data_IF_659991089202
#
_entry.id   IF_659991089202
#
_cell.length_a   1.000
_cell.length_b   1.000
_cell.length_c   1.000
_cell.angle_alpha   90.00
_cell.angle_beta   90.00
_cell.angle_gamma   90.00
#
_symmetry.space_group_name_H-M   'P 1'
#
loop_
_entity.id
_entity.type
_entity.pdbx_description
1 polymer ?
#
# COMPACT_ATOMS: atom_id res chain seq x y z
N UNK A 1 -11.92 43.68 4.99
CA UNK A 1 -13.18 42.77 5.51
C UNK A 1 -14.16 43.66 5.36
N UNK A 2 -15.37 43.40 5.77
CA UNK A 2 -17.01 44.69 6.11
C UNK A 2 -16.77 44.21 7.74
N UNK A 3 -17.15 44.98 7.90
CA UNK A 3 -17.40 44.77 9.47
C UNK A 3 -18.81 43.70 9.95
N UNK A 4 -19.84 43.92 8.97
CA UNK A 4 -20.60 42.54 9.02
C UNK A 4 -20.18 41.43 8.84
N UNK A 5 -19.12 40.87 8.23
CA UNK A 5 -18.75 39.36 7.91
C UNK A 5 -17.78 39.49 9.14
N UNK A 6 -17.34 39.98 9.48
CA UNK A 6 -16.16 40.07 10.85
C UNK A 6 -17.47 39.43 11.66
N UNK A 7 -18.23 40.27 12.07
CA UNK A 7 -19.19 39.53 13.19
C UNK A 7 -19.99 38.56 12.85
N UNK A 8 -20.29 38.13 11.64
CA UNK A 8 -20.93 37.30 11.69
C UNK A 8 -20.23 36.37 11.93
N UNK A 9 -18.74 35.89 10.92
CA UNK A 9 -17.93 35.09 11.70
C UNK A 9 -17.66 35.00 13.44
N UNK A 10 -17.69 35.91 13.97
CA UNK A 10 -17.07 35.32 15.55
C UNK A 10 -18.49 35.05 16.01
N UNK A 11 -20.00 35.39 15.48
CA UNK A 11 -21.01 34.85 15.57
C UNK A 11 -21.34 33.15 15.49
N UNK A 12 -21.00 33.25 14.55
CA UNK A 12 -20.62 30.98 13.97
C UNK A 12 -19.75 30.58 14.54
N UNK A 13 -18.81 31.15 14.82
CA UNK A 13 -17.81 30.32 15.85
C UNK A 13 -18.32 30.09 17.29
N UNK A 14 -18.73 31.32 17.26
CA UNK A 14 -19.40 30.84 19.22
C UNK A 14 -20.64 30.07 19.13
N UNK A 15 -21.25 30.24 18.35
CA UNK A 15 -22.17 28.76 17.84
C UNK A 15 -21.93 27.62 17.76
N UNK A 16 -20.86 27.79 17.19
CA UNK A 16 -19.16 26.10 17.12
C UNK A 16 -19.18 25.14 18.29
N UNK A 17 -18.28 26.66 19.21
CA UNK A 17 -18.02 26.21 20.24
C UNK A 17 -19.10 25.78 21.28
N UNK A 18 -20.84 26.46 21.51
CA UNK A 18 -21.38 26.37 22.19
C UNK A 18 -22.21 24.85 21.66
N UNK A 19 -22.00 24.07 21.02
CA UNK A 19 -22.50 23.53 20.02
C UNK A 19 -21.72 21.65 20.47
N UNK A 20 -22.30 21.57 21.49
CA UNK A 20 -22.10 20.01 22.16
C UNK A 20 -22.44 18.79 21.47
N UNK A 21 -23.15 19.11 20.23
CA UNK A 21 -22.63 17.68 18.67
C UNK A 21 -21.59 17.90 18.39
N UNK A 22 -21.63 18.82 17.81
CA UNK A 22 -19.83 19.22 17.50
C UNK A 22 -18.64 18.58 18.27
N UNK A 23 -18.55 19.44 19.42
CA UNK A 23 -17.90 18.91 20.46
C UNK A 23 -17.66 17.17 20.61
N UNK A 24 -18.50 16.89 20.49
CA UNK A 24 -18.63 15.28 20.90
C UNK A 24 -18.08 14.06 19.35
N UNK A 25 -18.26 15.03 17.72
CA UNK A 25 -17.89 14.65 16.84
C UNK A 25 -16.27 15.37 16.90
N UNK A 26 -16.00 15.99 17.37
CA UNK A 26 -14.79 15.95 17.54
C UNK A 26 -13.99 15.17 18.12
N UNK A 27 -14.35 15.16 19.55
CA UNK A 27 -13.77 13.83 20.48
C UNK A 27 -13.47 12.48 19.92
N UNK A 28 -14.50 12.40 19.56
CA UNK A 28 -15.04 10.68 18.89
C UNK A 28 -13.76 10.68 17.68
N UNK A 29 -13.26 12.03 16.97
CA UNK A 29 -12.49 11.79 15.78
C UNK A 29 -11.08 11.30 16.22
N UNK A 30 -10.84 12.38 17.01
CA UNK A 30 -9.33 12.56 18.30
C UNK A 30 -9.38 10.66 18.63
N UNK A 31 -10.22 10.13 19.26
CA UNK A 31 -9.91 8.67 19.91
C UNK A 31 -9.68 7.89 18.74
N UNK A 32 -10.83 7.75 17.60
CA UNK A 32 -10.14 7.53 16.22
C UNK A 32 -8.85 7.02 15.74
N UNK A 33 -8.30 8.46 15.59
CA UNK A 33 -6.79 8.41 15.41
C UNK A 33 -6.33 7.99 16.26
N UNK A 34 -6.49 8.39 17.92
CA UNK A 34 -5.64 7.78 18.48
C UNK A 34 -5.36 6.20 18.83
N UNK A 35 -6.19 5.89 18.78
CA UNK A 35 -6.71 4.12 18.69
C UNK A 35 -5.78 3.71 17.17
N UNK A 36 -5.94 4.02 16.23
CA UNK A 36 -5.51 3.84 15.04
C UNK A 36 -3.63 4.17 14.93
N UNK A 37 -3.59 5.20 15.91
CA UNK A 37 -1.94 4.96 15.89
C UNK A 37 -1.69 3.79 16.73
N UNK A 38 -2.06 3.64 17.85
CA UNK A 38 -1.74 2.40 18.70
C UNK A 38 -1.62 1.24 17.83
N UNK A 39 -2.77 1.27 16.84
CA UNK A 39 -2.90 -0.25 16.41
C UNK A 39 -1.64 -0.48 15.31
N UNK A 40 -1.47 0.90 14.74
CA UNK A 40 -0.32 1.02 13.41
C UNK A 40 0.54 0.33 14.23
N UNK A 41 1.15 1.42 15.40
CA UNK A 41 2.43 1.38 16.01
C UNK A 41 2.26 -0.29 16.28
N UNK A 42 1.19 -0.95 17.19
CA UNK A 42 1.45 -2.32 17.59
C UNK A 42 1.44 -3.41 15.77
N UNK A 43 1.21 -3.00 14.94
CA UNK A 43 1.68 -3.48 13.67
C UNK A 43 2.81 -3.81 13.10
N UNK A 44 3.84 -2.00 13.37
CA UNK A 44 5.07 -2.27 13.29
C UNK A 44 5.62 -3.62 14.79
N UNK A 45 5.03 -3.53 15.20
CA UNK A 45 6.27 -4.29 16.32
C UNK A 45 5.71 -5.44 16.10
N UNK A 46 4.71 -5.95 16.18
CA UNK A 46 4.79 -7.14 15.31
C UNK A 46 5.26 -8.15 13.70
N UNK A 47 5.14 -7.10 12.56
CA UNK A 47 5.43 -7.28 11.43
C UNK A 47 7.02 -7.09 11.27
N UNK A 48 7.68 -8.90 11.78
CA UNK A 48 8.73 -8.82 10.49
C UNK A 48 8.46 -9.22 9.34
N UNK A 49 7.33 -9.20 8.94
CA UNK A 49 6.57 -10.02 7.56
C UNK A 49 6.54 -9.29 5.69
N UNK A 50 7.05 -7.78 5.86
CA UNK A 50 7.89 -7.46 5.19
C UNK A 50 8.37 -7.31 4.42
N UNK A 51 9.36 -8.85 4.73
CA UNK A 51 10.21 -9.33 3.84
C UNK A 51 10.32 -10.17 2.65
N UNK A 52 8.49 -10.34 2.88
CA UNK A 52 8.32 -11.32 1.22
C UNK A 52 8.37 -10.17 0.31
N UNK A 53 8.42 -9.36 0.30
CA UNK A 53 8.19 -7.73 -1.25
C UNK A 53 9.50 -7.76 -1.49
N UNK A 54 9.25 -7.56 -2.93
CA UNK A 54 10.68 -7.15 -4.07
C UNK A 54 10.90 -5.68 -2.82
N UNK A 55 12.40 -5.25 -2.74
CA UNK A 55 12.87 -4.42 -2.13
C UNK A 55 12.53 -2.78 -2.44
N UNK A 56 11.71 -2.67 -3.88
CA UNK A 56 10.87 -1.44 -4.19
C UNK A 56 10.00 -1.45 -3.39
N UNK A 57 9.07 -2.17 -4.34
CA UNK A 57 7.39 -2.67 -3.32
C UNK A 57 7.57 -2.17 -1.60
N UNK A 58 8.37 -2.61 -0.66
CA UNK A 58 8.90 -2.54 0.17
C UNK A 58 9.10 -1.06 0.95
N UNK A 59 10.14 -0.47 0.10
CA UNK A 59 10.38 1.12 0.09
C UNK A 59 9.13 1.89 0.56
N UNK A 60 7.91 1.52 -0.52
CA UNK A 60 7.07 2.41 -0.75
C UNK A 60 6.19 2.05 -0.36
N UNK A 61 5.64 0.77 0.68
CA UNK A 61 4.99 0.21 1.55
C UNK A 61 5.67 1.08 2.64
N UNK A 62 6.54 1.08 3.36
CA UNK A 62 6.84 1.56 4.58
C UNK A 62 6.65 2.71 4.67
N UNK A 63 7.40 3.79 3.29
CA UNK A 63 6.53 5.07 2.93
C UNK A 63 5.21 5.33 3.16
N UNK A 64 4.59 4.53 2.59
CA UNK A 64 3.11 4.74 3.11
C UNK A 64 2.23 4.35 4.60
N UNK A 65 3.30 3.75 5.26
CA UNK A 65 2.84 3.36 6.58
C UNK A 65 3.43 4.55 7.27
N UNK A 66 4.51 5.53 6.99
CA UNK A 66 5.21 6.97 7.78
C UNK A 66 4.17 7.36 7.49
N UNK A 67 3.56 8.08 6.26
CA UNK A 67 2.76 8.94 5.85
C UNK A 67 1.26 8.89 6.57
N UNK A 68 0.78 7.57 7.27
CA UNK A 68 -0.57 7.02 8.09
C UNK A 68 0.14 7.42 9.44
N UNK A 69 1.21 7.15 9.84
CA UNK A 69 1.52 7.88 11.27
C UNK A 69 1.86 9.44 11.35
N UNK A 70 2.46 9.63 10.54
CA UNK A 70 2.63 11.14 10.08
C UNK A 70 1.06 11.90 10.50
N UNK A 71 0.30 11.50 9.47
CA UNK A 71 -1.36 12.04 9.17
C UNK A 71 -2.11 11.58 10.74
N UNK A 72 -1.63 10.65 10.97
CA UNK A 72 -2.55 10.60 12.72
C UNK A 72 -2.28 11.24 13.75
N UNK A 73 -0.33 11.60 13.62
CA UNK A 73 -0.15 12.42 14.51
C UNK A 73 -0.60 13.97 14.31
N UNK A 74 -0.69 14.21 13.29
CA UNK A 74 -1.12 16.15 12.83
C UNK A 74 -2.51 16.08 13.06
N UNK A 75 -3.25 15.32 12.21
CA UNK A 75 -4.88 15.26 13.22
C UNK A 75 -4.92 15.13 14.36
N UNK A 76 -3.96 14.44 15.31
CA UNK A 76 -4.01 14.38 16.77
C UNK A 76 -3.72 15.48 17.60
N UNK A 77 -2.79 16.56 16.53
CA UNK A 77 -2.34 18.33 16.43
C UNK A 77 -3.95 18.70 16.85
N UNK A 78 -4.18 19.10 15.43
CA UNK A 78 -4.87 19.72 14.76
C UNK A 78 -6.31 19.92 15.78
N UNK A 79 -6.98 18.22 15.79
CA UNK A 79 -7.99 18.22 16.51
C UNK A 79 -7.91 18.29 18.03
N UNK A 80 -6.64 18.30 18.94
CA UNK A 80 -6.49 18.68 20.23
C UNK A 80 -6.50 20.40 20.10
N UNK A 81 -5.98 21.07 18.94
CA UNK A 81 -5.77 22.29 19.42
C UNK A 81 -7.62 22.82 19.33
N UNK A 82 -8.30 22.19 17.91
CA UNK A 82 -9.40 22.50 17.36
C UNK A 82 -10.40 22.65 19.15
N UNK A 83 -10.17 21.65 19.79
CA UNK A 83 -11.09 21.17 21.07
C UNK A 83 -10.27 22.01 22.15
N UNK A 84 -9.24 22.39 22.37
CA UNK A 84 -8.85 23.50 23.28
C UNK A 84 -9.31 24.55 23.16
N UNK A 85 -9.18 25.48 21.75
CA UNK A 85 -9.70 26.20 21.38
C UNK A 85 -10.94 26.24 22.14
N UNK A 86 -11.96 25.44 21.40
CA UNK A 86 -13.61 25.53 21.76
C UNK A 86 -14.10 25.34 23.07
N UNK A 87 -13.37 24.37 23.85
CA UNK A 87 -13.66 23.90 25.10
C UNK A 87 -13.40 24.98 26.13
N UNK A 88 -13.26 26.53 25.89
CA UNK A 88 -12.72 27.51 26.59
C UNK A 88 -13.88 27.98 26.50
N UNK A 89 -14.27 28.69 27.65
CA UNK A 89 -15.63 29.96 27.74
C UNK A 89 -14.83 31.22 27.55
N UNK A 90 -15.19 31.78 26.49
CA UNK A 90 -14.56 33.14 26.37
C UNK A 90 -16.07 33.69 25.95
N UNK A 91 -15.57 35.43 26.81
CA UNK A 91 -16.48 36.38 26.77
C UNK A 91 -16.91 36.99 25.19
N UNK A 92 -16.30 37.52 24.88
CA UNK A 92 -16.18 37.70 23.12
C UNK A 92 -16.40 36.72 22.00
N UNK A 93 -17.11 36.91 21.34
CA UNK A 93 -17.30 35.40 20.29
C UNK A 93 -16.30 35.84 19.28
N UNK A 94 -15.60 36.78 19.10
CA UNK A 94 -14.82 36.57 18.68
C UNK A 94 -13.16 36.34 18.55
N UNK A 95 -13.25 35.80 19.79
CA UNK A 95 -11.78 35.61 20.70
C UNK A 95 -11.53 33.66 19.95
N UNK A 96 -12.78 33.50 19.62
CA UNK A 96 -12.40 31.90 19.25
C UNK A 96 -11.94 31.93 17.68
N UNK A 97 -11.94 33.07 16.67
CA UNK A 97 -11.18 33.46 15.36
C UNK A 97 -9.98 32.63 15.46
N UNK A 98 -9.62 32.51 14.58
CA UNK A 98 -7.84 31.74 14.86
C UNK A 98 -7.26 32.76 13.32
N UNK A 99 -6.06 33.02 13.33
CA UNK A 99 -5.49 33.75 12.10
C UNK A 99 -4.87 33.16 11.23
N UNK A 100 -4.58 33.28 9.95
CA UNK A 100 -4.50 32.23 9.10
C UNK A 100 -3.54 31.81 8.57
N UNK A 101 -2.19 32.09 9.79
CA UNK A 101 -1.35 31.77 9.72
C UNK A 101 -1.07 30.24 11.03
N UNK A 102 -1.89 30.47 11.53
CA UNK A 102 -2.08 29.89 13.20
C UNK A 102 -3.27 28.64 12.06
N UNK A 103 -3.89 28.94 11.34
CA UNK A 103 -4.80 27.69 10.53
C UNK A 103 -3.81 27.28 9.75
N UNK A 104 -3.02 27.54 8.89
CA UNK A 104 -2.11 26.66 8.05
C UNK A 104 -1.11 26.08 8.85
N UNK A 105 -0.68 26.42 9.41
CA UNK A 105 0.13 25.83 10.27
C UNK A 105 -0.22 25.02 11.09
N UNK A 106 -1.63 24.25 11.39
CA UNK A 106 -2.06 23.28 12.16
C UNK A 106 -2.27 22.42 10.59
N UNK A 107 -3.35 22.98 10.07
CA UNK A 107 -3.69 22.39 8.90
C UNK A 107 -2.99 21.52 7.91
N UNK A 108 -2.05 22.04 7.77
CA UNK A 108 -1.17 22.10 6.02
C UNK A 108 -0.56 20.68 6.71
N UNK A 109 0.03 20.34 7.55
CA UNK A 109 0.72 18.96 7.90
C UNK A 109 -0.42 17.90 7.59
N UNK A 110 -1.34 18.09 8.34
CA UNK A 110 -2.31 16.50 7.69
C UNK A 110 -2.80 16.53 6.25
N UNK A 111 -3.02 17.59 5.52
CA UNK A 111 -3.06 17.55 4.55
C UNK A 111 -1.92 17.50 3.82
N UNK A 112 -0.25 17.40 3.88
CA UNK A 112 0.47 16.91 3.16
C UNK A 112 1.02 15.80 3.39
N UNK A 113 0.49 15.22 4.75
CA UNK A 113 0.00 13.22 4.70
C UNK A 113 -0.84 12.77 3.77
N UNK A 114 -1.92 13.37 4.04
CA UNK A 114 -2.80 12.93 3.31
C UNK A 114 -2.82 13.13 1.40
N UNK A 115 -1.96 13.50 1.17
CA UNK A 115 -1.57 13.85 -0.36
C UNK A 115 -0.35 12.76 -0.27
N UNK A 116 -0.01 12.86 0.57
CA UNK A 116 1.36 11.77 0.36
C UNK A 116 1.04 10.17 0.20
N UNK A 117 -0.42 10.19 1.10
CA UNK A 117 -0.68 8.84 1.06
C UNK A 117 -1.15 7.87 -0.21
N UNK A 118 -1.84 8.82 -1.04
CA UNK A 118 -2.54 8.74 -2.03
C UNK A 118 -1.38 9.14 -3.46
N UNK A 119 -0.52 9.44 -3.35
CA UNK A 119 0.96 8.91 -4.41
C UNK A 119 1.36 8.22 -3.94
N UNK A 120 1.38 7.60 -3.06
CA UNK A 120 1.99 6.02 -2.22
C UNK A 120 0.75 5.39 -2.63
N UNK A 121 -0.08 5.23 -2.83
CA UNK A 121 -0.69 4.20 -3.53
C UNK A 121 -0.81 4.19 -4.73
N UNK A 122 -0.77 5.05 -5.50
CA UNK A 122 -0.61 4.97 -7.28
C UNK A 122 1.00 4.37 -7.41
N UNK A 123 1.72 4.97 -7.06
CA UNK A 123 3.17 4.39 -6.82
C UNK A 123 3.38 2.89 -6.44
N UNK A 124 2.58 2.71 -5.74
CA UNK A 124 2.94 1.12 -5.55
C UNK A 124 1.88 0.27 -6.73
N UNK A 125 0.72 0.75 -7.74
CA UNK A 125 0.34 0.57 -8.25
C UNK A 125 1.44 0.19 -10.00
N UNK A 126 2.06 1.62 -9.81
CA UNK A 126 2.73 1.99 -10.62
C UNK A 126 4.33 0.92 -10.70
N UNK A 127 4.63 0.33 -9.32
CA UNK A 127 5.74 0.02 -9.01
C UNK A 127 5.26 -1.85 -9.86
N UNK A 128 4.04 -2.02 -9.08
CA UNK A 128 3.39 -3.44 -9.36
C UNK A 128 3.41 -3.52 -11.45
N UNK A 129 3.43 -2.07 -12.02
CA UNK A 129 3.07 -2.68 -13.07
C UNK A 129 4.35 -2.18 -14.05
N UNK A 130 5.21 -2.19 -13.33
CA UNK A 130 6.97 -2.60 -13.94
C UNK A 130 7.17 -3.86 -13.50
N UNK A 131 6.84 -4.61 -12.38
CA UNK A 131 6.79 -5.65 -12.48
C UNK A 131 6.38 -7.08 -13.28
N UNK A 132 5.38 -5.77 -13.33
CA UNK A 132 4.81 -6.70 -14.67
C UNK A 132 4.97 -6.90 -16.01
N UNK A 133 5.77 -5.24 -16.36
CA UNK A 133 5.76 -5.24 -17.94
C UNK A 133 6.94 -5.94 -18.29
N UNK A 134 7.93 -5.71 -16.76
CA UNK A 134 9.33 -6.30 -16.95
C UNK A 134 9.92 -7.38 -16.49
N UNK A 135 8.58 -8.20 -16.32
CA UNK A 135 8.77 -9.57 -14.88
C UNK A 135 10.19 -10.55 -15.55
N UNK A 136 10.95 -10.24 -16.78
CA UNK A 136 11.60 -11.33 -17.48
C UNK A 136 13.26 -10.54 -16.23
N UNK A 137 13.46 -9.48 -16.15
CA UNK A 137 14.60 -8.78 -15.82
C UNK A 137 14.15 -8.26 -14.00
N UNK A 138 12.95 -7.69 -14.09
CA UNK A 138 12.97 -7.04 -12.86
C UNK A 138 13.12 -7.93 -11.21
N UNK A 139 13.24 -9.05 -11.39
CA UNK A 139 13.71 -10.07 -10.50
C UNK A 139 14.81 -10.40 -10.17
N UNK A 140 14.91 -10.06 -11.39
CA UNK A 140 16.91 -10.61 -11.32
C UNK A 140 18.06 -8.94 -10.79
N UNK A 141 16.91 -7.96 -10.52
CA UNK A 141 17.99 -6.84 -10.78
C UNK A 141 17.20 -6.40 -8.48
N UNK A 142 18.17 -6.57 -8.55
CA UNK A 142 18.10 -6.23 -6.77
C UNK A 142 17.98 -4.56 -6.76
N UNK A 143 18.06 -3.76 -7.94
CA UNK A 143 18.20 -2.26 -7.73
C UNK A 143 16.78 -1.70 -7.25
N UNK A 144 17.14 -0.74 -6.46
CA UNK A 144 16.40 -0.50 -5.32
C UNK A 144 16.51 1.44 -5.69
N UNK A 145 17.32 1.63 -6.81
CA UNK A 145 17.27 2.84 -7.23
C UNK A 145 15.36 3.63 -7.87
N UNK A 146 15.32 2.67 -8.51
CA UNK A 146 13.69 3.10 -8.90
C UNK A 146 12.35 3.27 -7.64
N UNK A 147 12.63 2.77 -6.41
CA UNK A 147 11.89 2.77 -5.40
C UNK A 147 11.98 4.12 -4.65
N UNK A 148 13.34 4.02 -4.58
CA UNK A 148 14.27 5.85 -3.79
C UNK A 148 13.68 6.93 -4.83
N UNK A 149 13.52 6.67 -5.84
CA UNK A 149 12.89 7.70 -6.80
C UNK A 149 11.68 7.72 -6.79
N UNK A 150 10.76 6.76 -7.39
CA UNK A 150 9.61 6.80 -6.89
C UNK A 150 9.04 7.54 -5.52
N UNK A 151 9.80 7.06 -4.14
CA UNK A 151 9.61 7.75 -2.94
C UNK A 151 10.19 9.26 -3.35
N UNK A 152 11.22 9.85 -3.64
CA UNK A 152 11.47 10.94 -3.81
C UNK A 152 10.60 12.23 -4.22
N UNK A 153 9.65 11.52 -5.63
CA UNK A 153 8.72 12.06 -6.19
C UNK A 153 7.34 12.57 -5.48
N UNK A 154 7.18 11.24 -4.26
CA UNK A 154 6.18 10.80 -3.58
C UNK A 154 5.93 12.21 -2.09
N UNK A 155 7.53 12.39 -2.21
CA UNK A 155 7.22 13.48 -0.98
C UNK A 155 7.24 14.49 -1.71
N UNK A 156 7.66 15.03 -2.62
CA UNK A 156 8.17 16.21 -3.50
C UNK A 156 6.61 16.94 -3.97
N UNK A 157 5.54 15.45 -4.15
CA UNK A 157 4.31 16.36 -4.95
C UNK A 157 3.31 16.91 -3.39
N UNK A 158 3.13 16.41 -2.13
CA UNK A 158 2.22 16.70 -1.21
C UNK A 158 2.96 18.23 -1.13
N UNK A 159 3.90 18.28 -0.79
CA UNK A 159 4.73 19.66 -0.57
C UNK A 159 4.62 20.86 -1.92
N UNK A 160 4.74 20.42 -2.82
CA UNK A 160 4.37 21.05 -4.05
C UNK A 160 2.70 21.56 -3.89
N UNK A 161 2.14 20.91 -3.91
CA UNK A 161 0.46 20.61 -3.77
C UNK A 161 0.43 22.02 -2.48
N UNK A 162 0.88 21.88 -0.97
CA UNK A 162 0.11 22.89 -0.30
C UNK A 162 0.89 23.79 -0.72
N UNK A 163 2.65 24.47 -1.22
CA UNK A 163 2.70 25.62 -2.08
C UNK A 163 1.75 26.17 -2.68
N UNK A 164 1.24 25.13 -3.87
CA UNK A 164 0.46 26.38 -4.68
C UNK A 164 -1.09 26.09 -4.07
N UNK A 165 -1.17 25.67 -3.09
CA UNK A 165 -2.42 26.74 -2.25
C UNK A 165 -2.50 27.42 -1.42
N UNK A 166 -1.07 27.63 -0.66
CA UNK A 166 -0.62 28.92 0.38
C UNK A 166 0.14 29.88 -0.06
N UNK A 167 0.70 29.91 -1.62
CA UNK A 167 1.66 30.93 -1.76
C UNK A 167 1.02 32.51 -2.38
N UNK A 168 -0.48 32.34 -2.85
CA UNK A 168 -1.32 33.59 -2.90
C UNK A 168 -2.25 34.22 -1.39
N UNK A 169 -2.05 33.08 -0.32
CA UNK A 169 -3.19 33.19 0.57
C UNK A 169 -2.76 34.61 1.22
N UNK A 170 -4.30 35.29 1.87
CA UNK A 170 -4.56 36.14 2.31
C UNK A 170 -3.64 35.50 4.06
N UNK A 171 -2.81 36.34 4.33
CA UNK A 171 -2.72 36.04 5.67
C UNK A 171 -3.32 36.63 6.99
N UNK A 172 -3.91 38.01 6.51
CA UNK A 172 -4.57 38.91 7.45
C UNK A 172 -6.19 38.47 7.93
N UNK A 173 -6.38 37.40 7.22
CA UNK A 173 -8.09 37.12 7.71
C UNK A 173 -7.70 36.15 8.23
N UNK A 174 -9.26 36.70 9.39
CA UNK A 174 -9.30 35.83 10.67
C UNK A 174 -10.52 34.68 10.16
N UNK A 175 -9.88 33.44 10.89
CA UNK A 175 -11.58 32.53 10.30
C UNK A 175 -12.00 31.81 11.68
N UNK A 176 -12.90 30.91 10.84
CA UNK A 176 -13.55 30.37 12.14
C UNK A 176 -13.02 28.89 12.15
N UNK A 177 -12.46 27.96 11.03
CA UNK A 177 -11.98 27.06 11.49
C UNK A 177 -10.99 27.14 10.63
N UNK A 178 -9.92 26.29 11.25
CA UNK A 178 -8.91 25.69 10.28
C UNK A 178 -9.07 24.88 8.87
N UNK A 179 -8.96 25.98 7.86
CA UNK A 179 -9.10 25.42 6.85
C UNK A 179 -7.83 26.14 5.61
N UNK A 180 -7.76 25.43 4.72
CA UNK A 180 -6.84 25.89 3.42
C UNK A 180 -7.97 27.16 1.87
N UNK A 181 -9.02 26.94 2.70
CA UNK A 181 -10.00 26.73 1.94
C UNK A 181 -9.96 28.41 1.86
N UNK A 182 -10.63 29.40 1.07
CA UNK A 182 -10.49 30.79 1.04
C UNK A 182 -11.38 31.50 -0.43
N UNK A 183 -11.70 32.55 -0.67
CA UNK A 183 -12.64 33.14 -1.85
C UNK A 183 -11.44 33.19 -3.31
N UNK A 184 -10.27 32.92 -2.86
CA UNK A 184 -9.53 33.56 -4.16
C UNK A 184 -8.50 31.80 -3.99
N UNK A 185 -8.77 30.79 -3.30
CA UNK A 185 -8.00 29.43 -3.02
C UNK A 185 -9.35 28.52 -3.29
N UNK A 186 -9.96 28.40 -3.22
CA UNK A 186 -11.38 27.71 -3.75
C UNK A 186 -11.82 27.64 -5.24
N UNK A 187 -11.66 27.40 -5.92
CA UNK A 187 -11.06 26.86 -7.14
C UNK A 187 -10.12 26.18 -7.20
N UNK A 188 -8.47 26.52 -6.60
CA UNK A 188 -7.39 25.35 -7.02
C UNK A 188 -8.09 24.32 -5.96
N UNK A 189 -8.33 24.63 -4.30
CA UNK A 189 -8.95 23.64 -3.84
C UNK A 189 -9.84 22.49 -4.22
N UNK A 190 -10.54 22.66 -5.06
CA UNK A 190 -11.46 22.05 -5.84
C UNK A 190 -10.89 21.47 -6.64
N UNK A 191 -10.17 21.68 -8.10
CA UNK A 191 -9.18 21.10 -9.08
C UNK A 191 -8.15 20.15 -8.35
N UNK A 192 -7.82 20.40 -7.35
CA UNK A 192 -6.48 19.87 -6.40
C UNK A 192 -7.71 18.62 -5.78
N UNK A 193 -8.46 19.12 -4.94
CA UNK A 193 -9.01 17.65 -4.28
C UNK A 193 -9.94 16.61 -5.30
N UNK A 194 -10.89 17.50 -6.27
CA UNK A 194 -11.27 16.19 -7.37
C UNK A 194 -9.92 15.75 -8.51
N UNK A 195 -8.74 16.24 -8.58
CA UNK A 195 -7.62 15.16 -9.22
C UNK A 195 -6.93 14.41 -8.58
N UNK A 196 -7.15 14.58 -7.23
CA UNK A 196 -6.52 13.23 -6.22
C UNK A 196 -7.94 12.56 -6.18
N UNK A 197 -8.95 12.52 -6.32
CA UNK A 197 -10.21 11.74 -5.97
C UNK A 197 -9.90 10.88 -7.33
N UNK A 198 -10.28 11.87 -8.92
CA UNK A 198 -9.89 11.25 -10.10
C UNK A 198 -8.08 10.26 -10.14
N UNK A 199 -6.83 10.10 -9.52
CA UNK A 199 -6.21 9.65 -9.26
C UNK A 199 -5.73 8.46 -8.46
N UNK A 200 -7.07 8.51 -7.11
CA UNK A 200 -7.48 7.36 -6.57
C UNK A 200 -8.48 6.27 -7.56
N UNK A 201 -9.08 6.87 -8.27
CA UNK A 201 -9.86 6.19 -9.07
C UNK A 201 -9.21 5.64 -10.36
N UNK A 202 -8.26 5.99 -10.95
CA UNK A 202 -7.76 5.70 -11.49
C UNK A 202 -6.63 4.27 -10.90
N UNK A 203 -5.97 4.50 -10.09
CA UNK A 203 -5.08 3.61 -9.51
C UNK A 203 -6.08 1.86 -9.36
N UNK A 204 -6.73 2.12 -8.59
CA UNK A 204 -8.07 0.96 -8.06
C UNK A 204 -8.40 0.33 -9.99
N UNK A 205 -9.09 0.70 -10.82
CA UNK A 205 -9.04 0.61 -11.85
C UNK A 205 -7.44 -0.13 -13.01
N UNK A 206 -6.58 0.82 -12.40
CA UNK A 206 -5.17 0.53 -13.40
C UNK A 206 -4.50 -1.46 -12.63
N UNK A 207 -4.95 -1.27 -11.14
CA UNK A 207 -4.42 -2.46 -10.47
C UNK A 207 -5.21 -3.52 -11.15
N UNK A 208 -6.47 -3.54 -11.09
CA UNK A 208 -7.70 -4.28 -11.34
C UNK A 208 -7.20 -5.02 -13.16
N UNK A 209 -7.15 -3.82 -13.56
CA UNK A 209 -6.73 -3.93 -15.16
C UNK A 209 -5.44 -5.33 -15.12
N UNK A 210 -4.36 -4.64 -14.45
CA UNK A 210 -3.27 -5.05 -14.03
C UNK A 210 -3.48 -7.01 -13.75
N UNK A 211 -4.21 -6.77 -12.75
CA UNK A 211 -4.86 -7.91 -12.13
C UNK A 211 -5.11 -9.34 -13.32
N UNK A 212 -6.19 -8.78 -13.98
CA UNK A 212 -6.93 -9.59 -15.08
C UNK A 212 -5.58 -9.53 -16.27
N UNK A 213 -4.49 -8.85 -16.53
CA UNK A 213 -3.87 -8.95 -17.68
C UNK A 213 -2.89 -10.29 -17.22
N UNK A 214 -2.44 -9.65 -16.08
CA UNK A 214 -1.37 -11.55 -15.76
C UNK A 214 -2.24 -12.56 -15.49
N UNK A 215 -3.70 -12.40 -15.42
CA UNK A 215 -4.72 -13.79 -15.21
C UNK A 215 -4.56 -14.21 -16.53
N UNK A 216 -4.46 -13.10 -17.58
CA UNK A 216 -4.89 -13.67 -18.97
C UNK A 216 -3.31 -14.35 -19.52
N UNK A 217 -2.49 -13.54 -19.29
CA UNK A 217 -1.04 -14.16 -19.80
C UNK A 217 -0.77 -15.52 -18.76
N UNK A 218 -1.25 -15.72 -17.56
CA UNK A 218 -0.88 -16.82 -17.10
C UNK A 218 -1.65 -18.22 -17.83
N UNK A 219 -2.71 -18.00 -17.80
CA UNK A 219 -3.73 -18.76 -18.83
C UNK A 219 -3.18 -19.30 -20.19
N UNK A 220 -2.32 -18.24 -20.72
CA UNK A 220 -1.91 -18.42 -21.93
C UNK A 220 -0.77 -19.09 -22.13
N UNK A 221 0.03 -18.92 -21.45
CA UNK A 221 1.52 -19.67 -20.79
C UNK A 221 1.13 -21.23 -20.54
N UNK A 222 -0.11 -21.45 -19.99
CA UNK A 222 -0.50 -22.56 -19.48
C UNK A 222 -1.26 -23.36 -20.71
N UNK A 223 -1.74 -23.15 -21.88
CA UNK A 223 -1.90 -23.43 -22.84
C UNK A 223 -1.15 -23.95 -23.73
N UNK A 224 -0.21 -22.90 -23.91
CA UNK A 224 1.70 -23.11 -24.84
C UNK A 224 2.49 -23.93 -23.81
N UNK A 225 2.14 -25.28 -24.22
CA UNK A 225 2.74 -27.14 -23.29
C UNK A 225 4.09 -26.51 -23.08
N UNK A 226 4.81 -26.52 -23.90
CA UNK A 226 6.26 -26.00 -24.18
C UNK A 226 7.51 -25.35 -24.40
N UNK A 227 6.79 -24.04 -24.43
CA UNK A 227 8.06 -22.97 -24.37
C UNK A 227 8.43 -21.71 -23.63
N UNK A 228 7.56 -21.90 -22.43
CA UNK A 228 7.99 -20.79 -21.57
C UNK A 228 9.10 -21.42 -20.45
N UNK A 229 9.44 -20.43 -19.80
CA UNK A 229 10.73 -21.34 -18.90
C UNK A 229 10.15 -21.28 -17.35
N UNK A 230 9.74 -22.32 -16.59
CA UNK A 230 9.00 -22.36 -15.83
C UNK A 230 9.53 -20.93 -14.68
N UNK A 231 10.71 -20.75 -14.96
CA UNK A 231 10.67 -18.94 -13.71
C UNK A 231 9.82 -17.92 -14.38
N UNK A 232 9.58 -17.76 -15.85
CA UNK A 232 8.77 -16.69 -16.15
C UNK A 232 7.57 -16.83 -15.84
N UNK A 233 6.56 -18.41 -15.47
CA UNK A 233 5.22 -18.71 -14.74
C UNK A 233 5.31 -18.59 -12.97
N UNK A 234 6.63 -18.61 -12.89
CA UNK A 234 6.28 -18.27 -11.04
C UNK A 234 6.39 -17.12 -11.19
N UNK A 235 7.15 -16.01 -11.72
CA UNK A 235 7.29 -14.53 -11.45
C UNK A 235 5.92 -13.86 -11.80
N UNK A 236 5.03 -14.41 -12.83
CA UNK A 236 3.64 -14.01 -13.20
C UNK A 236 3.07 -14.06 -11.85
N UNK A 237 3.36 -15.44 -11.25
CA UNK A 237 2.06 -15.78 -10.31
C UNK A 237 2.82 -15.31 -8.99
N UNK A 238 3.85 -14.87 -8.70
CA UNK A 238 4.30 -14.31 -7.45
C UNK A 238 3.81 -12.63 -7.54
N UNK A 239 3.94 -11.80 -8.95
CA UNK A 239 2.90 -10.98 -9.12
C UNK A 239 1.73 -10.73 -8.83
N UNK A 240 1.01 -11.84 -9.14
CA UNK A 240 -0.03 -11.52 -8.83
C UNK A 240 -0.42 -12.14 -7.46
N UNK A 241 0.09 -12.58 -6.70
CA UNK A 241 -0.30 -12.80 -5.16
C UNK A 241 0.01 -11.66 -4.72
N UNK A 242 1.31 -11.00 -4.90
CA UNK A 242 1.78 -9.60 -4.70
C UNK A 242 0.73 -8.17 -4.80
N UNK A 243 -0.16 -8.65 -6.05
CA UNK A 243 -1.67 -7.14 -6.69
C UNK A 243 -2.14 -8.18 -5.17
N UNK A 244 -2.49 -9.14 -5.07
CA UNK A 244 -3.80 -9.50 -4.96
C UNK A 244 -3.85 -9.20 -2.84
N UNK A 245 -2.68 -9.46 -2.46
CA UNK A 245 -1.67 -8.38 -1.11
C UNK A 245 -2.39 -6.95 -0.74
N UNK A 246 -2.14 -6.77 -2.23
CA UNK A 246 -1.61 -4.78 -1.67
C UNK A 246 -3.31 -4.35 -2.42
N UNK A 247 -3.87 -5.31 -2.90
CA UNK A 247 -5.53 -5.18 -3.08
C UNK A 247 -6.25 -4.61 -2.20
N UNK A 248 -6.65 -4.81 -1.13
CA UNK A 248 -7.48 -4.80 -0.23
C UNK A 248 -6.84 -3.55 0.63
N UNK A 249 -5.56 -3.29 1.02
CA UNK A 249 -5.38 -2.18 0.98
C UNK A 249 -5.75 -0.60 0.55
N UNK A 250 -5.12 -1.05 -0.68
CA UNK A 250 -6.25 -0.32 -1.89
C UNK A 250 -6.90 0.48 -1.65
N UNK A 251 -8.41 -0.45 -1.63
CA UNK A 251 -9.43 -0.89 -1.51
C UNK A 251 -9.81 0.29 -0.59
N UNK A 252 -9.53 -0.29 0.72
CA UNK A 252 -9.56 0.02 1.86
C UNK A 252 -9.29 1.46 1.77
N UNK A 253 -7.81 1.96 1.42
CA UNK A 253 -7.65 3.58 1.27
C UNK A 253 -8.99 4.51 0.42
N UNK A 254 -8.91 3.50 -0.82
CA UNK A 254 -10.12 3.81 -1.94
C UNK A 254 -11.65 4.23 -1.19
N UNK A 255 -11.62 3.67 -0.65
CA UNK A 255 -13.50 3.87 0.02
C UNK A 255 -13.15 5.48 1.05
N UNK A 256 -12.40 5.23 1.82
CA UNK A 256 -12.10 6.65 3.02
C UNK A 256 -11.99 7.77 2.25
N UNK A 257 -10.54 7.62 1.74
CA UNK A 257 -9.87 8.86 0.58
C UNK A 257 -10.86 9.51 -0.26
N UNK A 258 -11.07 8.24 -1.30
CA UNK A 258 -12.25 9.01 -2.43
C UNK A 258 -13.29 9.14 -1.91
N UNK A 259 -13.68 8.98 -0.77
CA UNK A 259 -14.97 9.50 0.05
C UNK A 259 -14.85 10.97 0.71
N UNK A 260 -13.46 11.45 1.01
CA UNK A 260 -13.18 11.88 1.49
C UNK A 260 -13.08 13.57 0.43
N UNK A 261 -12.24 12.97 -0.53
CA UNK A 261 -11.96 13.36 -1.29
C UNK A 261 -13.14 14.17 -2.81
N UNK A 262 -13.96 13.16 -2.07
CA UNK A 262 -15.22 14.14 -3.52
C UNK A 262 -16.37 14.76 -2.36
N UNK A 263 -16.55 14.20 -0.79
CA UNK A 263 -17.61 14.98 -0.35
C UNK A 263 -17.18 16.29 0.07
N UNK A 264 -15.54 16.55 0.49
CA UNK A 264 -15.28 18.00 0.55
C UNK A 264 -15.30 19.05 -1.01
N UNK A 265 -15.25 18.62 -2.06
CA UNK A 265 -15.38 19.06 -3.04
C UNK A 265 -16.73 19.64 -3.54
N UNK A 266 -17.85 18.77 -2.78
CA UNK A 266 -19.06 19.12 -3.03
C UNK A 266 -19.56 20.33 -1.90
N UNK A 267 -19.18 19.99 -0.54
CA UNK A 267 -19.89 20.67 0.42
C UNK A 267 -19.01 22.15 0.18
N UNK A 268 -17.99 22.55 -0.69
CA UNK A 268 -17.12 23.53 -1.37
C UNK A 268 -18.14 24.41 -2.50
N UNK A 269 -18.55 23.70 -2.84
CA UNK A 269 -19.64 23.95 -3.91
C UNK A 269 -21.01 23.97 -3.40
N UNK A 270 -21.07 23.71 -2.57
CA UNK A 270 -23.10 23.65 -1.94
C UNK A 270 -22.86 24.79 -1.07
N UNK A 271 -21.52 25.74 -0.57
CA UNK A 271 -21.58 26.57 0.07
C UNK A 271 -22.42 27.51 -0.07
N UNK A 272 -22.74 28.10 -0.97
CA UNK A 272 -23.38 29.20 -1.72
C UNK A 272 -25.03 29.06 -0.81
N UNK A 273 -25.58 27.62 -0.65
CA UNK A 273 -26.92 27.99 -0.55
C UNK A 273 -27.06 27.09 1.10
N UNK A 274 -25.45 26.63 2.09
CA UNK A 274 -25.55 26.52 2.89
C UNK A 274 -25.48 27.69 4.15
N UNK A 275 -25.58 27.81 5.48
CA UNK A 275 -25.28 28.13 6.64
C UNK A 275 -23.89 28.25 6.96
N UNK A 276 -22.78 29.15 7.37
CA UNK A 276 -21.04 29.56 7.83
C UNK A 276 -21.23 27.91 8.94
N UNK A 277 -22.11 27.87 9.66
CA UNK A 277 -22.37 26.79 10.64
C UNK A 277 -22.45 25.59 10.49
N UNK A 278 -23.26 24.94 9.35
CA UNK A 278 -23.44 23.87 8.29
C UNK A 278 -22.31 23.54 7.63
N UNK A 279 -22.00 24.81 6.73
CA UNK A 279 -20.64 23.74 6.22
C UNK A 279 -19.23 23.75 7.13
N UNK A 280 -19.21 24.27 8.04
CA UNK A 280 -18.02 23.79 8.73
C UNK A 280 -18.28 22.32 9.69
N UNK A 281 -19.64 21.91 10.37
CA UNK A 281 -19.82 21.03 10.64
C UNK A 281 -19.78 20.10 9.35
N UNK A 282 -20.23 19.90 8.35
CA UNK A 282 -19.84 19.31 7.30
C UNK A 282 -18.94 18.77 6.88
N UNK A 283 -18.00 19.69 6.45
CA UNK A 283 -15.98 19.79 6.76
C UNK A 283 -16.10 18.20 7.58
N UNK A 284 -16.23 18.07 8.89
CA UNK A 284 -15.57 17.63 9.46
C UNK A 284 -16.74 16.28 9.77
N UNK A 285 -18.02 16.53 9.67
CA UNK A 285 -18.64 15.16 9.21
C UNK A 285 -18.33 14.43 8.06
N UNK A 286 -17.88 14.85 6.74
CA UNK A 286 -17.54 14.53 5.75
C UNK A 286 -15.98 13.99 5.23
N UNK A 287 -15.06 14.13 6.48
CA UNK A 287 -13.96 13.64 6.69
C UNK A 287 -13.98 11.98 6.96
N UNK A 288 -13.95 11.58 6.39
CA UNK A 288 -13.66 9.74 6.08
C UNK A 288 -12.48 9.43 6.90
N UNK A 289 -11.09 10.19 6.86
CA UNK A 289 -9.81 9.64 6.86
C UNK A 289 -9.90 8.98 8.47
N UNK A 290 -10.16 9.71 9.41
CA UNK A 290 -9.96 8.61 11.10
C UNK A 290 -10.53 7.38 10.85
N UNK A 291 -11.58 6.94 10.20
CA UNK A 291 -11.69 5.36 9.75
C UNK A 291 -10.97 4.68 9.33
N UNK A 292 -10.13 5.53 8.50
CA UNK A 292 -8.91 5.14 7.25
C UNK A 292 -7.87 4.22 8.42
N UNK A 293 -7.21 5.02 9.02
CA UNK A 293 -6.20 4.94 10.07
C UNK A 293 -6.41 3.54 11.38
N UNK A 294 -7.79 3.59 11.76
CA UNK A 294 -8.48 2.22 12.40
C UNK A 294 -8.61 1.03 11.36
N UNK A 295 -9.42 1.09 10.03
CA UNK A 295 -9.42 0.08 9.55
C UNK A 295 -8.13 -0.47 8.83
N UNK A 296 -6.99 0.00 8.31
CA UNK A 296 -6.29 -0.41 7.43
C UNK A 296 -5.64 -1.57 8.31
N UNK A 297 -5.38 -1.32 9.79
CA UNK A 297 -4.51 -2.19 10.66
C UNK A 297 -5.41 -3.66 10.69
N UNK A 298 -6.87 -3.68 11.07
CA UNK A 298 -7.72 -4.62 11.35
C UNK A 298 -7.58 -5.44 9.53
N UNK A 299 -7.76 -4.77 8.28
CA UNK A 299 -7.62 -5.16 7.35
C UNK A 299 -6.60 -6.38 7.39
N UNK A 300 -4.93 -5.10 7.44
CA UNK A 300 -3.85 -6.48 7.52
C UNK A 300 -3.88 -7.66 8.77
N UNK A 301 -4.06 -7.06 9.52
CA UNK A 301 -4.45 -8.14 10.70
C UNK A 301 -5.58 -9.76 10.36
N UNK A 302 -6.60 -9.37 9.79
CA UNK A 302 -7.57 -10.25 9.00
C UNK A 302 -6.69 -11.20 8.06
N UNK A 303 -6.04 -10.46 7.03
CA UNK A 303 -5.22 -10.93 5.95
C UNK A 303 -4.21 -11.44 6.48
N UNK A 304 -3.17 -11.22 7.40
CA UNK A 304 -1.97 -11.97 7.67
C UNK A 304 -2.18 -13.58 8.69
N UNK A 305 -3.64 -13.53 9.09
CA UNK A 305 -4.50 -14.46 10.00
C UNK A 305 -4.91 -14.92 8.70
N UNK A 306 -5.40 -14.88 7.64
CA UNK A 306 -6.15 -16.02 6.36
C UNK A 306 -4.55 -16.34 5.85
N UNK A 307 -3.89 -16.26 5.72
CA UNK A 307 -2.86 -16.58 5.14
C UNK A 307 -2.63 -17.77 5.47
N UNK A 308 -2.33 -17.22 7.23
CA UNK A 308 -1.54 -18.66 7.99
C UNK A 308 -2.78 -19.87 8.34
N UNK A 309 -4.12 -19.17 7.91
CA UNK A 309 -4.64 -20.31 8.14
C UNK A 309 -5.09 -21.09 6.76
N UNK A 310 -5.28 -20.07 5.56
CA UNK A 310 -4.66 -20.89 4.36
C UNK A 310 -3.59 -21.85 4.64
N UNK A 311 -2.59 -22.06 5.23
CA UNK A 311 -1.61 -22.74 4.90
C UNK A 311 -1.33 -23.77 5.68
N UNK A 312 -1.89 -23.55 7.00
CA UNK A 312 -2.58 -24.59 7.90
C UNK A 312 -3.28 -25.61 7.30
N UNK A 313 -4.63 -25.05 6.50
CA UNK A 313 -5.66 -25.94 6.20
C UNK A 313 -5.14 -26.78 4.61
N UNK A 314 -3.93 -26.44 4.09
CA UNK A 314 -3.25 -26.78 2.71
C UNK A 314 -2.83 -27.83 3.55
N UNK A 315 -1.81 -27.96 4.24
CA UNK A 315 -1.02 -28.76 5.10
C UNK A 315 -2.10 -29.68 5.81
N UNK A 316 -2.78 -29.63 6.05
CA UNK A 316 -3.65 -30.28 7.08
C UNK A 316 -4.36 -31.32 5.70
N UNK A 317 -4.86 -30.54 4.22
CA UNK A 317 -5.74 -31.39 3.46
C UNK A 317 -4.33 -32.25 2.78
N UNK A 318 -3.25 -31.84 2.35
CA UNK A 318 -2.29 -32.42 1.87
C UNK A 318 -2.37 -33.30 2.78
N UNK A 319 -2.16 -33.99 4.03
CA UNK A 319 -2.02 -34.93 5.28
C UNK A 319 -3.49 -35.83 4.93
N UNK A 320 -4.64 -35.31 4.69
CA UNK A 320 -5.47 -36.01 4.27
C UNK A 320 -5.67 -36.51 3.35
N UNK A 321 -5.05 -36.21 2.15
CA UNK A 321 -5.52 -36.27 0.79
C UNK A 321 -4.03 -37.43 1.14
N UNK A 322 -4.05 -38.64 1.59
CA UNK A 322 -3.09 -39.99 1.64
C UNK A 322 -3.80 -40.47 0.27
N UNK A 323 -2.69 -40.98 0.18
CA UNK A 323 -2.34 -41.78 -1.97
C UNK A 323 -3.88 -42.03 -2.49
N UNK A 324 -4.64 -41.17 -3.23
CA UNK A 324 -5.41 -41.98 -4.48
C UNK A 324 -3.97 -42.71 -4.88
N UNK A 325 -3.69 -44.07 -5.51
CA UNK A 325 -3.24 -44.32 -6.69
C UNK A 325 -2.58 -43.52 -7.45
N UNK A 326 -1.62 -42.29 -7.65
CA UNK A 326 -1.18 -41.99 -8.50
C UNK A 326 -1.20 -42.54 -9.97
N UNK A 327 -1.99 -42.09 -10.55
CA UNK A 327 -2.06 -41.82 -12.37
C UNK A 327 -0.24 -40.68 -12.24
N UNK A 328 0.52 -41.54 -13.03
CA UNK A 328 1.82 -41.27 -12.27
C UNK A 328 2.11 -40.21 -12.40
N UNK A 329 2.52 -39.03 -11.84
CA UNK A 329 2.89 -37.44 -11.56
C UNK A 329 3.87 -37.56 -13.00
N UNK A 330 3.48 -36.22 -13.66
CA UNK A 330 4.11 -36.28 -15.06
C UNK A 330 5.57 -35.77 -14.80
N UNK A 331 5.45 -35.13 -13.44
CA UNK A 331 6.81 -34.68 -12.50
C UNK A 331 7.54 -35.25 -12.25
N UNK A 332 7.15 -36.60 -11.72
CA UNK A 332 7.57 -38.12 -11.51
C UNK A 332 8.57 -38.83 -12.36
N UNK A 333 7.31 -39.07 -13.62
CA UNK A 333 8.03 -39.11 -15.07
C UNK A 333 9.03 -38.66 -15.58
N UNK A 334 8.97 -37.26 -15.49
CA UNK A 334 9.85 -36.42 -15.64
C UNK A 334 11.59 -36.35 -14.75
N UNK A 335 11.18 -36.69 -13.63
CA UNK A 335 12.34 -36.68 -12.62
C UNK A 335 13.13 -38.42 -12.60
N UNK A 336 11.85 -38.99 -12.79
CA UNK A 336 12.54 -40.55 -13.41
C UNK A 336 13.26 -40.77 -14.71
N UNK A 337 12.76 -39.94 -15.92
CA UNK A 337 13.45 -39.74 -16.90
C UNK A 337 14.53 -39.35 -16.95
N UNK A 338 14.63 -38.25 -16.12
CA UNK A 338 15.96 -37.47 -15.98
C UNK A 338 17.00 -38.52 -15.31
N UNK A 339 16.65 -38.95 -13.83
CA UNK A 339 17.76 -40.10 -13.40
C UNK A 339 17.81 -41.20 -14.39
N UNK A 340 17.41 -41.68 -14.99
CA UNK A 340 17.31 -42.70 -16.46
C UNK A 340 18.44 -42.00 -16.94
N UNK A 341 18.85 -40.85 -17.24
CA UNK A 341 19.38 -40.13 -18.84
C UNK A 341 21.00 -39.88 -17.63
N UNK A 342 20.86 -39.58 -16.50
CA UNK A 342 22.07 -39.59 -15.85
C UNK A 342 22.49 -40.60 -15.53
N UNK A 343 21.85 -41.95 -14.89
CA UNK A 343 22.29 -43.33 -14.73
C UNK A 343 23.24 -43.84 -16.38
N UNK A 344 22.14 -43.02 -17.29
CA UNK A 344 22.83 -43.43 -18.89
C UNK A 344 24.46 -42.94 -19.17
N UNK A 345 24.41 -41.76 -18.67
CA UNK A 345 25.53 -41.09 -18.71
C UNK A 345 26.90 -41.95 -18.00
N UNK A 346 26.31 -41.90 -16.90
CA UNK A 346 27.08 -42.51 -15.93
C UNK A 346 27.49 -43.92 -16.21
N UNK A 347 26.72 -44.88 -16.79
CA UNK A 347 27.22 -46.18 -17.63
C UNK A 347 28.20 -45.73 -18.57
N UNK A 348 27.94 -45.17 -19.32
CA UNK A 348 28.61 -44.78 -20.56
C UNK A 348 30.16 -44.15 -20.51
N UNK A 349 30.33 -43.43 -19.11
CA UNK A 349 31.64 -43.20 -18.56
C UNK A 349 32.16 -43.87 -17.75
N UNK A 350 32.31 -45.10 -17.49
CA UNK A 350 32.46 -46.08 -17.30
C UNK A 350 33.59 -46.59 -18.00
N UNK A 351 35.28 -46.28 -17.90
CA UNK A 351 36.03 -46.68 -19.03
C UNK A 351 35.94 -48.39 -18.98
N UNK A 352 35.73 -48.92 -20.20
CA UNK A 352 35.68 -50.47 -20.38
C UNK A 352 37.18 -51.33 -19.90
N UNK A 353 36.67 -51.17 -18.81
CA UNK A 353 38.21 -51.98 -17.88
C UNK A 353 38.40 -53.30 -18.77
N UNK A 354 39.56 -53.08 -19.63
CA UNK A 354 39.77 -54.05 -20.49
C UNK A 354 40.21 -55.08 -20.07
N UNK A 355 39.67 -56.08 -19.60
CA UNK A 355 39.71 -57.66 -18.33
C UNK A 355 40.88 -58.10 -19.65
N UNK A 356 40.46 -58.09 -21.23
CA UNK A 356 42.08 -58.72 -21.61
C UNK A 356 43.36 -58.24 -21.18
N UNK A 357 43.96 -57.77 -20.70
CA UNK A 357 45.22 -57.49 -20.10
C UNK A 357 45.97 -58.61 -19.16
N UNK A 358 45.08 -58.41 -18.17
CA UNK A 358 45.82 -59.09 -17.27
C UNK A 358 45.52 -60.72 -17.07
N UNK A 359 44.12 -61.71 -18.13
CA UNK A 359 44.64 -62.61 -18.26
C UNK A 359 45.33 -63.03 -18.89
N UNK A 360 46.34 -62.63 -19.95
CA UNK A 360 47.07 -62.41 -20.78
C UNK A 360 48.31 -62.78 -20.22
N UNK A 361 48.84 -61.91 -18.96
CA UNK A 361 50.15 -61.73 -18.29
C UNK A 361 49.61 -63.33 -17.21
N UNK A 362 49.04 -63.95 -16.98
CA UNK A 362 48.67 -64.76 -16.03
C UNK A 362 48.79 -65.73 -16.51
N UNK A 363 48.46 -66.22 -18.27
CA UNK A 363 49.11 -67.57 -18.67
C UNK A 363 50.31 -67.30 -18.80
N UNK A 364 51.32 -66.58 -19.30
CA UNK A 364 52.66 -66.72 -19.52
C UNK A 364 53.39 -67.05 -18.09
N UNK A 365 53.04 -66.46 -16.84
CA UNK A 365 53.54 -66.60 -15.31
C UNK A 365 52.90 -68.47 -15.45
N UNK A 366 52.20 -69.09 -15.80
CA UNK A 366 51.72 -70.21 -15.23
C UNK A 366 52.86 -71.46 -16.56
N UNK A 367 53.19 -70.72 -17.53
CA UNK A 367 53.90 -71.41 -18.46
C UNK A 367 55.59 -71.58 -18.17
N UNK A 368 55.66 -71.05 -17.12
CA UNK A 368 57.50 -70.94 -17.04
C UNK A 368 57.70 -71.72 -15.58
N UNK A 369 56.53 -72.73 -15.55
CA UNK A 369 57.00 -73.71 -13.76
C UNK A 369 57.56 -75.07 -14.30
N UNK A 370 57.14 -75.60 -15.39
CA UNK A 370 57.40 -76.91 -15.93
C UNK A 370 58.65 -77.17 -16.49
N UNK A 371 59.38 -76.46 -16.33
CA UNK A 371 61.44 -77.36 -16.76
C UNK A 371 62.21 -76.46 -15.39
N UNK A 372 61.68 -77.55 -14.44
CA UNK A 372 63.01 -78.20 -13.53
C UNK A 372 62.26 -79.01 -12.23
N UNK A 373 62.59 -80.23 -13.09
CA UNK A 373 62.52 -81.59 -11.89
C UNK A 373 62.53 -82.67 -13.18
#
# INVERSE_FOLDING_TARGET
MDNASLVANCLTAKQIASDDGFMRLLIFRLSMFVLGLLMIAAMFYMEGRFLAYHPNARILLMANNVWILLQSLAYIALLSFDIHRFSQSLPNSCDYLVTAAASVAVRAPPDIAMYGQCWSMFFLALERSIATACYKQYEKTTNVLIGWFMLSVQIVLPFLWIFLMVFDFNWEILKVSCSLVNTKTQNRFLILMSSMAALEIFTVLWLLILYVLNNVRLKMMNSELSRHRLTEKYQICENMRAIAHVFPIIITHFIFFCGTLVAQPINTYLHANQSAYEFHVQIETLNFLPFYAFALPIVLFIRNRWEGIEEGLRRVLVKIKRPVPEEPDDGQIYFQQLSQQFDRAAMRAEPKRSEGTLSRFRRVLSNRRSHHV
#
